data_IF_151221397639
#
_entry.id   IF_151221397639
#
_cell.length_a   1.000
_cell.length_b   1.000
_cell.length_c   1.000
_cell.angle_alpha   90.00
_cell.angle_beta   90.00
_cell.angle_gamma   90.00
#
_symmetry.space_group_name_H-M   'P 1'
#
loop_
_entity.id
_entity.type
_entity.pdbx_description
1 polymer ?
#
# COMPACT_ATOMS: atom_id res chain seq x y z
N UNK A 1 1.14 5.72 2.88
CA UNK A 1 0.90 4.47 3.08
C UNK A 1 1.13 3.59 3.86
N UNK A 2 0.74 2.42 4.88
CA UNK A 2 1.56 1.64 5.44
C UNK A 2 2.16 0.52 5.22
N UNK A 3 2.21 0.51 3.52
CA UNK A 3 2.52 -0.65 2.99
C UNK A 3 3.74 -0.13 1.50
N UNK A 4 3.82 1.32 2.29
CA UNK A 4 4.69 1.97 0.66
C UNK A 4 4.07 3.52 0.55
N UNK A 5 5.19 3.95 -0.18
CA UNK A 5 4.63 5.24 -1.09
C UNK A 5 3.78 5.01 -2.07
N UNK A 6 2.65 5.96 -2.33
CA UNK A 6 1.51 5.87 -3.76
C UNK A 6 1.74 7.45 -4.18
N UNK A 7 2.33 7.37 -5.80
CA UNK A 7 2.04 8.90 -6.12
C UNK A 7 0.81 9.55 -5.59
N UNK A 8 1.06 11.01 -5.59
CA UNK A 8 -0.38 12.05 -5.34
C UNK A 8 -1.18 12.05 -6.56
N UNK A 9 -2.20 12.28 -6.63
CA UNK A 9 -3.26 12.49 -7.77
C UNK A 9 -2.79 13.63 -8.42
N UNK A 10 -2.30 14.97 -7.97
CA UNK A 10 -2.21 16.25 -8.90
C UNK A 10 -0.79 15.48 -9.92
N UNK A 11 0.46 14.88 -9.39
CA UNK A 11 1.16 14.55 -9.96
C UNK A 11 0.67 13.41 -10.94
N UNK A 12 -0.09 12.60 -10.95
CA UNK A 12 -0.49 11.43 -12.26
C UNK A 12 -1.41 12.50 -13.18
N UNK A 13 -2.15 13.41 -12.50
CA UNK A 13 -3.13 13.70 -13.51
C UNK A 13 -2.52 14.85 -14.11
N UNK A 14 -1.35 15.92 -13.97
CA UNK A 14 -0.03 16.16 -14.51
C UNK A 14 0.67 15.05 -15.69
N UNK A 15 0.60 13.83 -15.46
CA UNK A 15 1.48 13.54 -16.32
C UNK A 15 0.79 12.45 -16.97
N UNK A 16 -0.13 12.41 -16.81
CA UNK A 16 -1.34 11.90 -17.20
C UNK A 16 -1.17 12.81 -18.87
N UNK A 17 -1.71 13.87 -18.75
CA UNK A 17 -1.62 15.31 -19.58
C UNK A 17 -0.56 15.66 -20.65
N UNK A 18 0.23 15.52 -19.30
CA UNK A 18 1.52 16.05 -20.68
C UNK A 18 1.93 15.16 -21.38
N UNK A 19 2.26 13.53 -21.08
CA UNK A 19 2.49 12.32 -21.65
C UNK A 19 2.32 11.74 -22.74
N UNK A 20 0.48 11.28 -22.36
CA UNK A 20 -0.18 10.65 -22.74
C UNK A 20 -1.36 11.37 -22.90
N UNK A 21 -1.60 12.59 -22.95
CA UNK A 21 -2.93 13.67 -23.72
C UNK A 21 -4.29 12.72 -23.18
N UNK A 22 -4.09 12.17 -22.01
CA UNK A 22 -5.23 11.51 -21.20
C UNK A 22 -5.55 12.34 -19.76
N UNK A 23 -6.95 12.56 -20.19
CA UNK A 23 -7.55 12.90 -18.41
C UNK A 23 -7.68 11.38 -17.28
N UNK A 24 -7.21 12.20 -16.72
CA UNK A 24 -7.24 11.52 -14.85
C UNK A 24 -7.80 11.67 -14.18
N UNK A 25 -8.69 10.93 -14.12
CA UNK A 25 -10.15 11.11 -12.78
C UNK A 25 -9.96 10.78 -11.49
N UNK A 26 -10.23 11.63 -10.59
CA UNK A 26 -10.25 11.10 -9.38
C UNK A 26 -10.51 9.65 -8.81
N UNK A 27 -11.51 9.49 -9.50
CA UNK A 27 -12.29 8.08 -9.42
C UNK A 27 -11.35 6.83 -9.77
N UNK A 28 -10.46 7.16 -10.81
CA UNK A 28 -9.64 6.61 -11.05
C UNK A 28 -8.36 5.97 -10.32
N UNK A 29 -7.99 7.01 -9.66
CA UNK A 29 -6.98 7.19 -8.43
C UNK A 29 -7.66 6.25 -7.72
N UNK A 30 -8.84 6.73 -7.29
CA UNK A 30 -9.39 6.26 -5.62
C UNK A 30 -9.45 4.64 -6.15
N UNK A 31 -9.95 3.95 -7.11
CA UNK A 31 -9.98 2.79 -7.42
C UNK A 31 -8.96 2.03 -7.91
N UNK A 32 -7.79 2.56 -8.05
CA UNK A 32 -5.89 2.04 -7.99
C UNK A 32 -5.36 2.18 -6.94
N UNK A 33 -5.56 2.99 -6.34
CA UNK A 33 -4.87 3.49 -4.71
C UNK A 33 -5.28 2.65 -3.73
N UNK A 34 -6.93 2.41 -3.88
CA UNK A 34 -7.73 2.16 -2.22
C UNK A 34 -6.91 0.51 -1.57
N UNK A 35 -6.30 1.12 -0.35
CA UNK A 35 -5.76 0.32 0.47
C UNK A 35 -7.00 -0.69 1.14
N UNK A 36 -6.78 -2.07 0.90
CA UNK A 36 -7.45 -3.39 0.74
C UNK A 36 -6.99 -3.89 1.92
N UNK A 37 -7.03 -3.62 3.52
CA UNK A 37 -6.43 -3.92 4.20
C UNK A 37 -5.96 -5.05 4.88
N UNK A 38 -7.25 -6.24 4.71
CA UNK A 38 -7.16 -7.76 5.10
C UNK A 38 -6.67 -8.18 3.93
N UNK A 39 -7.04 -7.93 2.42
CA UNK A 39 -5.57 -8.49 1.11
C UNK A 39 -4.53 -8.61 1.59
N UNK A 40 -4.15 -7.06 2.11
CA UNK A 40 -2.99 -7.03 2.19
C UNK A 40 -2.15 -7.79 3.39
N UNK A 41 -3.28 -8.03 4.77
CA UNK A 41 -3.06 -9.02 5.91
C UNK A 41 -2.71 -10.19 5.37
N UNK A 42 -3.50 -11.16 4.43
CA UNK A 42 -3.13 -11.81 3.82
C UNK A 42 -2.47 -12.01 3.06
N UNK A 43 -1.91 -11.49 2.49
CA UNK A 43 -0.79 -11.05 1.90
C UNK A 43 0.67 -11.83 2.55
N UNK A 44 0.53 -10.81 3.51
CA UNK A 44 1.52 -10.75 4.62
C UNK A 44 2.19 -12.31 5.34
N UNK A 45 0.85 -12.76 5.36
CA UNK A 45 0.88 -14.17 6.03
C UNK A 45 0.93 -15.12 4.97
N UNK A 46 0.52 -15.15 4.05
CA UNK A 46 1.01 -16.36 2.70
C UNK A 46 2.77 -16.18 2.33
N UNK A 47 3.08 -14.99 2.05
CA UNK A 47 4.11 -14.46 2.15
C UNK A 47 5.28 -15.00 3.31
N UNK A 48 4.75 -14.79 4.46
CA UNK A 48 5.58 -14.76 5.61
C UNK A 48 5.74 -16.83 5.83
N UNK A 49 4.90 -17.60 5.38
CA UNK A 49 4.73 -19.06 5.31
C UNK A 49 5.73 -19.01 4.10
N UNK A 50 5.68 -18.83 2.71
CA UNK A 50 6.67 -19.24 1.69
C UNK A 50 8.18 -19.25 2.26
N UNK A 51 8.65 -17.60 2.73
CA UNK A 51 9.95 -18.19 3.26
C UNK A 51 10.44 -18.60 4.61
N UNK A 52 9.43 -18.86 6.03
CA UNK A 52 9.48 -19.72 6.52
C UNK A 52 9.97 -21.22 6.28
N UNK A 53 9.38 -21.74 5.30
CA UNK A 53 8.79 -23.32 5.04
C UNK A 53 10.08 -23.42 3.62
N UNK A 54 10.11 -22.51 2.91
CA UNK A 54 10.82 -22.59 1.26
C UNK A 54 11.74 -22.29 0.55
N UNK A 55 12.39 -21.33 1.62
CA UNK A 55 13.35 -20.86 1.78
C UNK A 55 14.25 -20.69 2.65
N UNK A 56 15.73 -21.93 2.84
CA UNK A 56 16.07 -21.79 3.98
C UNK A 56 17.23 -20.69 4.43
N UNK A 57 17.64 -19.91 3.76
CA UNK A 57 18.40 -18.62 4.21
C UNK A 57 17.87 -17.70 3.99
N UNK A 58 16.52 -17.46 4.69
CA UNK A 58 15.51 -16.00 4.39
C UNK A 58 16.40 -15.58 5.80
N UNK A 59 16.65 -14.42 5.63
CA UNK A 59 17.26 -13.27 6.21
C UNK A 59 16.20 -12.62 7.76
N UNK A 60 16.37 -12.78 8.66
CA UNK A 60 15.61 -12.39 10.21
C UNK A 60 14.75 -11.17 9.66
N UNK A 61 15.59 -9.83 9.66
CA UNK A 61 15.16 -8.92 9.15
C UNK A 61 13.63 -9.06 7.92
N UNK A 62 14.03 -10.09 7.25
CA UNK A 62 12.77 -9.81 6.09
C UNK A 62 11.20 -9.90 7.31
N UNK A 63 11.42 -11.12 8.16
CA UNK A 63 10.26 -10.95 8.94
C UNK A 63 9.89 -10.24 9.88
N UNK A 64 10.98 -9.68 10.51
CA UNK A 64 10.52 -8.28 11.34
C UNK A 64 10.07 -7.13 10.10
N UNK A 65 10.54 -6.63 9.46
CA UNK A 65 9.60 -6.11 8.44
C UNK A 65 8.30 -5.70 7.94
N UNK A 66 7.92 -7.49 7.89
CA UNK A 66 6.30 -8.03 7.70
C UNK A 66 5.68 -7.66 8.70
N UNK A 67 6.46 -7.71 10.04
CA UNK A 67 5.61 -7.63 11.34
C UNK A 67 5.43 -6.36 11.44
N UNK A 68 6.14 -5.59 10.95
CA UNK A 68 5.93 -4.20 11.10
C UNK A 68 5.00 -3.45 10.22
N UNK A 69 5.20 -3.60 9.48
CA UNK A 69 3.81 -3.65 7.95
C UNK A 69 2.59 -4.17 9.01
N UNK A 70 2.59 -5.47 8.99
CA UNK A 70 1.42 -5.79 9.55
C UNK A 70 0.93 -4.67 11.16
N UNK A 71 1.30 -4.85 11.76
CA UNK A 71 1.14 -3.45 12.76
C UNK A 71 0.44 -2.21 12.48
N UNK A 72 1.17 -1.44 11.33
CA UNK A 72 0.98 -0.49 10.70
C UNK A 72 -0.61 -0.94 10.23
N UNK A 73 -0.69 -2.04 9.43
CA UNK A 73 -2.10 -2.15 9.13
C UNK A 73 -3.28 -2.84 9.60
N UNK A 74 -2.98 -2.84 10.81
CA UNK A 74 -3.83 -3.02 11.72
C UNK A 74 -4.09 -1.80 12.51
N UNK A 75 -3.54 -1.07 12.86
CA UNK A 75 -3.95 0.42 13.22
C UNK A 75 -4.79 1.17 12.99
N UNK A 76 -4.28 1.22 10.83
CA UNK A 76 -4.83 1.53 9.88
C UNK A 76 -6.65 0.65 9.84
N UNK A 77 -6.83 -0.47 10.39
CA UNK A 77 -8.20 -1.13 10.40
C UNK A 77 -9.03 -0.70 11.09
N UNK A 78 -7.86 -0.36 12.45
CA UNK A 78 -9.07 0.58 13.78
C UNK A 78 -9.47 1.56 13.37
N UNK A 79 -8.86 2.57 12.61
CA UNK A 79 -9.01 3.87 12.47
C UNK A 79 -9.69 3.85 11.31
N UNK A 80 -9.68 3.60 10.01
CA UNK A 80 -10.47 3.48 8.82
C UNK A 80 -11.16 2.60 8.23
N UNK A 81 -10.87 1.28 8.87
CA UNK A 81 -11.68 0.18 8.81
C UNK A 81 -11.15 -0.88 7.15
N UNK A 82 -11.35 -1.62 6.69
CA UNK A 82 -11.05 -2.67 5.65
C UNK A 82 -10.24 -1.81 4.34
N UNK A 83 -11.38 -1.10 3.65
CA UNK A 83 -10.57 -0.35 2.55
C UNK A 83 -11.10 1.27 2.57
N UNK A 84 -9.65 1.71 2.40
CA UNK A 84 -9.26 3.14 2.91
C UNK A 84 -8.65 4.04 1.71
N UNK A 85 -9.52 5.36 1.74
CA UNK A 85 -9.60 5.96 0.08
C UNK A 85 -7.96 6.53 0.26
N UNK A 86 -7.28 6.77 -1.22
CA UNK A 86 -5.61 7.53 -0.89
C UNK A 86 -5.68 8.85 -0.73
N UNK A 87 -6.69 9.15 -0.13
CA UNK A 87 -6.74 10.56 -0.07
C UNK A 87 -6.32 10.71 1.63
N UNK A 88 -6.59 9.84 2.50
CA UNK A 88 -6.53 9.70 3.62
C UNK A 88 -4.60 9.70 4.23
N UNK A 89 -4.13 9.27 2.65
CA UNK A 89 -2.10 9.25 3.18
C UNK A 89 -2.11 10.59 2.28
N UNK A 90 -2.29 11.64 1.74
CA UNK A 90 -1.26 12.50 1.22
C UNK A 90 -0.86 13.65 1.79
N UNK A 91 0.29 12.87 2.97
CA UNK A 91 1.49 13.97 3.26
C UNK A 91 2.63 14.35 2.78
N UNK A 92 2.88 15.38 1.93
CA UNK A 92 3.91 16.40 1.72
C UNK A 92 4.69 16.15 3.00
N UNK A 93 5.21 15.86 3.88
CA UNK A 93 6.38 15.66 4.67
C UNK A 93 7.21 16.67 3.64
N UNK A 94 7.39 18.11 3.99
CA UNK A 94 8.74 18.67 3.09
C UNK A 94 9.67 19.12 4.56
#
# INVERSE_FOLDING_TARGET
TPTGLIPLYPDLKRLFWEVLQKEYREEDYVKQFTLRVHENLQKIERVTKIYREKVEDTPAVLFEVLEEQRKRLLAVLEQYGPYVNPFVFETVST
#
